data_IF_854902436500
#
_entry.id   IF_854902436500
#
_cell.length_a   1.000
_cell.length_b   1.000
_cell.length_c   1.000
_cell.angle_alpha   90.00
_cell.angle_beta   90.00
_cell.angle_gamma   90.00
#
_symmetry.space_group_name_H-M   'P 1'
#
loop_
_entity.id
_entity.type
_entity.pdbx_description
1 polymer ?
#
# COMPACT_ATOMS: atom_id res chain seq x y z
N UNK A 1 -31.64 -4.61 26.33
CA UNK A 1 -30.91 -4.20 26.56
C UNK A 1 -30.46 -4.64 24.76
N UNK A 2 -30.31 -3.29 24.30
CA UNK A 2 -29.65 -3.18 22.70
C UNK A 2 -28.67 -4.14 22.35
N UNK A 3 -28.85 -5.18 21.99
CA UNK A 3 -26.95 -5.64 21.63
C UNK A 3 -26.25 -5.03 20.76
N UNK A 4 -24.98 -4.80 21.14
CA UNK A 4 -24.28 -4.03 20.08
C UNK A 4 -23.80 -4.54 18.75
N UNK A 5 -23.81 -4.10 17.84
CA UNK A 5 -23.77 -4.65 16.74
C UNK A 5 -22.57 -3.89 15.89
N UNK A 6 -21.05 -5.16 15.88
CA UNK A 6 -19.97 -4.76 15.59
C UNK A 6 -20.03 -5.24 14.21
N UNK A 7 -19.15 -4.13 12.93
CA UNK A 7 -19.05 -4.72 11.87
C UNK A 7 -17.87 -4.75 11.84
N UNK A 8 -16.64 -5.31 11.09
CA UNK A 8 -15.68 -5.43 10.94
C UNK A 8 -15.22 -5.69 8.84
N UNK A 9 -14.38 -4.57 8.32
CA UNK A 9 -14.40 -4.51 7.07
C UNK A 9 -13.06 -4.58 7.17
N UNK A 10 -12.19 -5.39 5.82
CA UNK A 10 -10.90 -4.99 5.14
C UNK A 10 -11.02 -3.62 4.61
N UNK A 11 -9.83 -3.09 4.29
CA UNK A 11 -9.17 -2.11 3.45
C UNK A 11 -9.41 -1.35 2.53
N UNK A 12 -8.57 -2.66 2.19
CA UNK A 12 -7.88 -2.79 0.50
C UNK A 12 -8.94 -2.94 -0.14
N UNK A 13 -9.03 -2.99 -1.33
CA UNK A 13 -10.56 -3.98 -2.45
C UNK A 13 -11.61 -4.25 -1.89
N UNK A 14 -11.38 -3.46 -0.45
CA UNK A 14 -12.90 -3.89 0.27
C UNK A 14 -13.76 -2.48 0.80
N UNK A 15 -13.00 -1.89 0.87
CA UNK A 15 -13.86 -0.58 1.42
C UNK A 15 -13.06 0.85 0.43
N UNK A 16 -11.78 0.64 0.25
CA UNK A 16 -10.88 1.34 -1.00
C UNK A 16 -10.65 0.57 -2.32
N UNK A 17 -11.07 0.97 -3.26
CA UNK A 17 -10.86 0.35 -4.65
C UNK A 17 -9.06 0.18 -5.49
N UNK A 18 -8.65 0.34 -3.78
CA UNK A 18 -6.96 0.41 -4.57
C UNK A 18 -6.07 0.08 -3.30
N UNK A 19 -5.02 -0.68 -3.82
CA UNK A 19 -4.09 -0.73 -2.68
C UNK A 19 -2.82 0.61 -1.82
N UNK A 20 -3.68 0.37 -0.69
CA UNK A 20 -2.93 1.72 0.17
C UNK A 20 -1.48 1.74 0.17
N UNK A 21 -0.99 0.58 0.96
CA UNK A 21 0.50 0.32 0.75
C UNK A 21 1.49 1.43 -0.11
N UNK A 22 0.87 0.51 -1.47
CA UNK A 22 1.51 1.30 -3.16
C UNK A 22 1.75 2.63 -3.19
N UNK A 23 0.06 3.11 -2.99
CA UNK A 23 -0.50 4.22 -2.81
C UNK A 23 0.30 5.43 -2.29
N UNK A 24 0.32 5.10 -1.02
CA UNK A 24 1.08 5.32 -0.29
C UNK A 24 2.46 5.91 0.14
N UNK A 25 3.08 4.91 -0.48
CA UNK A 25 4.64 4.93 -1.27
C UNK A 25 4.80 6.06 -2.72
N UNK A 26 4.56 6.20 -3.05
CA UNK A 26 4.09 6.96 -4.47
C UNK A 26 3.68 7.94 -4.15
N UNK A 27 2.83 8.63 -3.17
CA UNK A 27 2.64 9.88 -2.64
C UNK A 27 4.01 10.43 -1.71
N UNK A 28 4.58 9.89 -0.94
CA UNK A 28 5.69 10.03 -0.09
C UNK A 28 6.85 10.42 -1.10
N UNK A 29 7.11 9.39 -2.48
CA UNK A 29 8.02 9.78 -3.33
C UNK A 29 7.84 10.98 -4.05
N UNK A 30 6.34 11.02 -4.30
CA UNK A 30 6.10 12.10 -5.01
C UNK A 30 6.48 13.72 -4.48
N UNK A 31 6.27 13.84 -3.24
CA UNK A 31 6.17 14.55 -2.28
C UNK A 31 7.82 15.09 -1.56
N UNK A 32 8.51 14.16 -2.18
CA UNK A 32 9.95 14.56 -1.94
C UNK A 32 10.21 13.95 -0.18
N UNK A 33 9.02 12.96 0.31
CA UNK A 33 9.53 12.81 1.37
C UNK A 33 10.13 11.18 1.51
N UNK A 34 10.25 10.63 0.64
CA UNK A 34 11.42 9.37 0.71
C UNK A 34 12.20 9.43 -0.59
N UNK A 35 12.88 10.48 -0.22
CA UNK A 35 14.48 10.83 -1.04
C UNK A 35 14.45 11.09 -2.58
N UNK A 36 15.04 10.79 -3.55
CA UNK A 36 14.52 11.19 -5.20
C UNK A 36 13.72 10.42 -5.36
N UNK A 37 12.78 11.65 -5.98
CA UNK A 37 11.26 10.86 -6.63
C UNK A 37 11.14 10.05 -7.73
N UNK A 38 12.26 9.67 -8.20
CA UNK A 38 12.30 8.91 -9.68
C UNK A 38 13.46 7.55 -9.15
N UNK A 39 13.88 7.75 -8.06
CA UNK A 39 14.42 6.49 -7.56
C UNK A 39 13.73 5.66 -6.41
N UNK A 40 12.29 6.46 -5.73
CA UNK A 40 11.83 6.08 -5.00
C UNK A 40 10.45 5.20 -5.64
N UNK A 41 10.28 5.85 -6.49
CA UNK A 41 9.08 5.64 -7.72
C UNK A 41 9.79 4.08 -8.14
N UNK A 42 10.52 4.10 -8.83
CA UNK A 42 11.18 2.61 -9.05
C UNK A 42 11.02 1.77 -8.12
N UNK A 43 11.57 2.03 -7.05
CA UNK A 43 11.18 0.74 -6.05
C UNK A 43 10.34 0.51 -5.86
N UNK A 44 8.87 1.34 -5.87
CA UNK A 44 7.80 1.24 -5.39
C UNK A 44 7.29 -0.05 -5.96
N UNK A 45 7.36 0.39 -7.68
CA UNK A 45 6.78 -0.61 -8.69
C UNK A 45 7.83 -1.99 -8.22
N UNK A 46 9.01 -1.78 -8.04
CA UNK A 46 9.78 -2.96 -7.94
C UNK A 46 9.34 -4.17 -7.16
N UNK A 47 8.90 -3.84 -6.01
CA UNK A 47 8.72 -3.90 -4.78
C UNK A 47 7.00 -4.76 -5.19
N UNK A 48 6.28 -3.61 -5.30
CA UNK A 48 5.18 -4.44 -5.99
C UNK A 48 4.93 -5.54 -6.89
N UNK A 49 6.17 -5.46 -8.06
CA UNK A 49 6.01 -6.39 -8.95
C UNK A 49 6.42 -7.53 -8.11
N UNK A 50 7.56 -7.78 -7.57
CA UNK A 50 7.86 -8.35 -6.34
C UNK A 50 7.19 -8.83 -5.51
N UNK A 51 6.21 -8.76 -5.12
CA UNK A 51 5.17 -8.77 -4.33
C UNK A 51 3.58 -9.83 -5.05
N UNK A 52 3.59 -9.25 -6.02
CA UNK A 52 2.80 -9.93 -6.83
C UNK A 52 3.20 -11.33 -7.62
N UNK A 53 4.74 -11.38 -7.35
CA UNK A 53 5.06 -12.60 -8.13
C UNK A 53 5.37 -13.42 -6.87
N UNK A 54 5.18 -13.01 -5.91
CA UNK A 54 5.39 -14.32 -4.41
C UNK A 54 6.66 -13.91 -3.96
N UNK A 55 7.80 -13.16 -4.80
CA UNK A 55 8.98 -13.30 -4.11
C UNK A 55 9.76 -12.04 -3.00
N UNK A 56 8.36 -11.62 -2.60
CA UNK A 56 8.74 -10.38 -1.82
C UNK A 56 8.90 -11.19 -0.44
N UNK A 57 10.20 -10.70 0.06
CA UNK A 57 10.89 -11.23 1.61
C UNK A 57 10.63 -10.01 2.43
N UNK A 58 10.64 -9.54 3.53
CA UNK A 58 10.81 -8.61 4.48
C UNK A 58 12.03 -8.13 4.87
N UNK A 59 12.90 -8.84 4.46
CA UNK A 59 14.57 -9.23 4.43
C UNK A 59 14.92 -8.08 3.16
#
# INVERSE_FOLDING_TARGET
MTSQRLALFDLDHTLLPLDSDHQWAEFLAKSGRAGDPVQALARNEDLMNRYNAGDLTAE
#
